data_IF_821073986914
#
_entry.id   IF_821073986914
#
_cell.length_a   1.000
_cell.length_b   1.000
_cell.length_c   1.000
_cell.angle_alpha   90.00
_cell.angle_beta   90.00
_cell.angle_gamma   90.00
#
_symmetry.space_group_name_H-M   'P 1'
#
loop_
_entity.id
_entity.type
_entity.pdbx_description
1 polymer ?
#
# COMPACT_ATOMS: atom_id res chain seq x y z
N UNK A 1 -2.14 11.26 7.22
CA UNK A 1 -1.07 11.49 8.03
C UNK A 1 -0.03 11.15 7.96
N UNK A 2 -0.19 9.71 8.47
CA UNK A 2 1.01 8.78 8.52
C UNK A 2 1.90 8.97 7.33
N UNK A 3 1.45 8.19 5.95
CA UNK A 3 2.15 8.21 5.12
C UNK A 3 2.76 9.77 4.46
N UNK A 4 2.42 10.41 4.84
CA UNK A 4 2.99 12.01 4.38
C UNK A 4 4.00 11.93 5.83
N UNK A 5 3.67 11.58 6.80
CA UNK A 5 5.17 11.83 7.37
C UNK A 5 6.32 11.07 7.48
N UNK A 6 5.98 9.56 7.06
CA UNK A 6 6.77 8.45 6.57
C UNK A 6 7.50 8.93 4.97
N UNK A 7 7.05 9.78 4.41
CA UNK A 7 7.90 10.08 3.08
C UNK A 7 8.81 11.31 3.62
N UNK A 8 7.70 12.58 4.35
CA UNK A 8 8.43 13.49 4.62
C UNK A 8 9.71 13.33 6.02
N UNK A 9 9.78 11.65 6.03
CA UNK A 9 11.08 11.39 7.05
C UNK A 9 12.16 10.68 6.10
N UNK A 10 11.61 10.55 4.58
CA UNK A 10 12.63 9.64 3.35
C UNK A 10 12.52 8.48 3.47
N UNK A 11 11.01 8.45 3.96
CA UNK A 11 10.80 6.73 3.38
C UNK A 11 10.77 6.88 1.94
N UNK A 12 10.99 6.12 0.90
CA UNK A 12 10.67 5.96 -0.41
C UNK A 12 9.28 5.30 -1.27
N UNK A 13 8.98 4.94 -0.20
CA UNK A 13 7.64 3.18 0.03
C UNK A 13 7.50 3.17 1.40
N UNK A 14 5.83 3.42 1.25
CA UNK A 14 5.13 2.98 2.47
C UNK A 14 3.93 1.56 1.93
N UNK A 15 4.32 0.70 3.10
CA UNK A 15 3.38 -0.31 2.94
C UNK A 15 2.32 -0.57 3.66
N UNK A 16 1.09 -0.26 2.98
CA UNK A 16 -0.32 -0.36 3.59
C UNK A 16 -1.06 -1.09 3.63
N UNK A 17 -1.13 -2.12 4.88
CA UNK A 17 -2.14 -3.11 5.41
C UNK A 17 -3.60 -2.80 5.19
N UNK A 18 -4.58 -2.99 4.68
CA UNK A 18 -6.05 -2.63 5.23
C UNK A 18 -6.93 -3.89 4.87
N UNK A 19 -8.00 -3.72 5.62
CA UNK A 19 -9.32 -4.95 5.68
C UNK A 19 -10.61 -3.92 5.20
N UNK A 20 -10.15 -3.33 4.36
CA UNK A 20 -11.55 -2.17 3.93
C UNK A 20 -11.07 -1.93 2.56
N UNK A 21 -10.18 -1.47 2.29
CA UNK A 21 -9.50 -0.89 0.76
C UNK A 21 -9.79 0.25 0.90
N UNK A 22 -9.76 1.31 1.55
CA UNK A 22 -9.93 2.57 1.15
C UNK A 22 -8.69 3.05 0.02
N UNK A 23 -9.82 3.82 -0.67
CA UNK A 23 -8.58 4.64 -1.74
C UNK A 23 -7.96 5.92 -0.90
N UNK A 24 -6.98 5.14 -0.75
CA UNK A 24 -5.61 5.98 0.11
C UNK A 24 -4.50 5.69 -0.61
N UNK A 25 -3.55 7.04 -1.12
CA UNK A 25 -2.17 7.25 -1.39
C UNK A 25 -1.73 8.21 -1.11
N UNK A 26 -0.57 8.01 -0.51
CA UNK A 26 0.57 9.26 -0.84
C UNK A 26 1.26 9.73 -1.35
N UNK A 27 1.84 10.51 -1.43
CA UNK A 27 2.67 11.17 -2.89
C UNK A 27 3.70 10.50 -2.81
N UNK A 28 4.47 9.34 -2.25
CA UNK A 28 5.62 8.44 -2.78
C UNK A 28 4.35 7.32 -2.96
N UNK A 29 5.24 6.29 -3.43
CA UNK A 29 4.67 4.61 -3.92
C UNK A 29 3.73 4.18 -2.41
N UNK A 30 2.35 3.88 -2.58
CA UNK A 30 1.83 3.99 -1.23
C UNK A 30 1.57 2.08 -1.36
N UNK A 31 2.16 1.04 -1.35
CA UNK A 31 1.71 -0.18 -1.86
C UNK A 31 0.89 -0.84 -0.47
N UNK A 32 -0.94 -1.00 -1.33
CA UNK A 32 -1.74 -1.02 -0.55
C UNK A 32 -1.87 -3.13 -0.49
N UNK A 33 -1.98 -3.33 0.85
CA UNK A 33 -1.69 -4.91 1.05
C UNK A 33 -3.42 -5.52 2.17
N UNK A 34 -4.07 -6.04 0.85
CA UNK A 34 -5.26 -6.98 1.22
C UNK A 34 -4.94 -7.44 2.34
N UNK A 35 -5.42 -7.81 3.65
CA UNK A 35 -5.30 -8.61 4.46
C UNK A 35 -6.13 -9.90 4.38
N UNK A 36 -7.06 -9.94 3.47
CA UNK A 36 -8.25 -10.90 2.91
C UNK A 36 -8.45 -10.81 1.06
N UNK A 37 -8.43 -12.41 0.72
CA UNK A 37 -8.58 -12.27 -0.39
C UNK A 37 -10.08 -11.89 -1.30
N UNK A 38 -10.79 -12.15 -0.60
CA UNK A 38 -12.50 -11.12 -0.92
C UNK A 38 -12.40 -9.87 -1.34
N UNK A 39 -11.34 -8.60 -0.31
CA UNK A 39 -11.29 -7.43 -0.71
C UNK A 39 -10.62 -7.38 -1.83
N UNK A 40 -9.18 -8.29 -2.09
CA UNK A 40 -8.53 -8.23 -2.97
C UNK A 40 -9.00 -8.30 -4.58
N UNK A 41 -9.97 -9.18 -4.70
CA UNK A 41 -10.89 -9.15 -5.85
C UNK A 41 -11.98 -8.19 -5.86
N UNK A 42 -12.34 -8.12 -4.76
CA UNK A 42 -13.75 -7.33 -5.00
C UNK A 42 -13.05 -5.48 -4.97
N UNK A 43 -11.62 -5.12 -4.85
CA UNK A 43 -11.02 -4.17 -4.97
C UNK A 43 -9.59 -4.08 -6.35
N UNK A 44 -9.57 -4.80 -7.04
CA UNK A 44 -8.36 -4.98 -7.46
C UNK A 44 -7.81 -3.52 -8.50
N UNK A 45 -8.09 -2.77 -8.77
CA UNK A 45 -7.93 -1.86 -9.17
C UNK A 45 -7.01 -0.68 -7.51
N UNK A 46 -6.99 -1.12 -6.36
CA UNK A 46 -6.78 -0.52 -5.38
C UNK A 46 -6.07 -1.34 -4.65
N UNK A 47 -5.84 -2.77 -4.53
CA UNK A 47 -4.75 -3.81 -4.16
C UNK A 47 -3.91 -3.96 -4.79
N UNK A 48 -2.69 -4.02 -4.61
CA UNK A 48 -1.61 -4.18 -5.02
C UNK A 48 -0.87 -5.43 -4.93
N UNK A 49 -1.22 -6.02 -3.60
CA UNK A 49 -0.84 -7.41 -3.08
C UNK A 49 -2.15 -8.31 -2.16
N UNK A 50 -2.06 -9.70 -2.19
CA UNK A 50 -3.23 -10.25 -1.50
C UNK A 50 -2.51 -10.87 -0.59
N UNK A 51 -2.38 -10.81 0.68
CA UNK A 51 -2.04 -11.39 1.74
C UNK A 51 -2.71 -12.64 2.31
N UNK A 52 -4.18 -12.18 1.41
CA UNK A 52 -5.15 -13.28 2.28
C UNK A 52 -5.01 -14.65 1.85
N UNK A 53 -4.18 -15.18 0.71
CA UNK A 53 -3.71 -16.32 0.75
C UNK A 53 -3.46 -16.80 1.18
N UNK A 54 -2.83 -17.25 2.66
CA UNK A 54 -2.32 -17.52 3.91
C UNK A 54 -3.76 -17.98 4.50
N UNK A 55 -4.66 -17.80 4.38
CA UNK A 55 -5.92 -17.97 5.07
C UNK A 55 -6.28 -19.13 4.03
N UNK A 56 -6.24 -19.13 2.98
CA UNK A 56 -6.46 -19.83 1.59
C UNK A 56 -5.55 -21.26 1.42
N UNK A 57 -4.42 -21.47 2.29
CA UNK A 57 -3.69 -22.40 2.28
C UNK A 57 -2.06 -22.24 1.46
N UNK A 58 -2.03 -21.03 0.93
CA UNK A 58 -1.30 -21.00 0.76
C UNK A 58 0.35 -21.09 1.70
N UNK A 59 1.39 -21.08 0.64
CA UNK A 59 2.78 -21.92 2.14
C UNK A 59 3.43 -20.70 2.56
N UNK A 60 3.83 -19.81 3.64
CA UNK A 60 4.63 -18.85 3.89
C UNK A 60 5.34 -18.51 3.50
N UNK A 61 6.07 -19.38 3.20
CA UNK A 61 7.36 -18.98 2.27
C UNK A 61 7.37 -18.26 0.66
N UNK A 62 6.25 -19.31 0.12
CA UNK A 62 5.27 -19.12 -1.34
C UNK A 62 4.87 -17.56 -1.43
N UNK A 63 4.22 -17.05 -0.02
CA UNK A 63 3.61 -15.98 -0.42
C UNK A 63 4.58 -14.82 -0.10
N UNK A 64 5.63 -14.79 0.47
CA UNK A 64 6.47 -14.15 1.08
C UNK A 64 7.63 -13.69 -0.20
N UNK A 65 7.70 -14.99 -1.10
CA UNK A 65 8.29 -14.88 -2.46
C UNK A 65 8.10 -13.70 -2.96
N UNK A 66 6.73 -14.33 -3.04
CA UNK A 66 5.91 -13.13 -4.04
C UNK A 66 5.71 -11.65 -3.68
N UNK A 67 5.39 -11.73 -2.41
CA UNK A 67 5.69 -10.17 -1.57
C UNK A 67 7.09 -9.49 -2.06
N UNK A 68 8.01 -10.05 -1.30
CA UNK A 68 9.18 -9.42 -2.07
C UNK A 68 9.46 -8.84 -2.94
N UNK A 69 9.39 -10.04 -4.44
CA UNK A 69 9.28 -9.79 -5.86
C UNK A 69 8.64 -8.25 -6.12
N UNK A 70 7.50 -8.28 -5.35
CA UNK A 70 6.51 -7.60 -5.97
C UNK A 70 7.21 -6.21 -5.32
N UNK A 71 7.71 -5.82 -4.05
CA UNK A 71 8.84 -5.14 -3.54
C UNK A 71 9.53 -4.24 -4.66
N UNK A 72 9.96 -5.45 -5.10
CA UNK A 72 11.84 -5.45 -6.09
C UNK A 72 11.16 -4.28 -7.06
N UNK A 73 10.02 -5.12 -7.87
CA UNK A 73 9.57 -4.88 -8.91
C UNK A 73 9.03 -3.30 -8.91
N UNK A 74 8.62 -2.93 -7.65
CA UNK A 74 7.88 -1.61 -7.22
C UNK A 74 9.27 -0.53 -7.27
N UNK A 75 10.27 -1.17 -6.38
CA UNK A 75 11.67 -0.47 -6.38
C UNK A 75 12.31 -0.17 -7.68
N UNK A 76 12.14 -1.04 -8.47
CA UNK A 76 12.86 -0.55 -9.79
C UNK A 76 11.73 0.11 -10.44
N UNK A 77 10.72 0.56 -10.18
CA UNK A 77 9.50 1.38 -11.00
C UNK A 77 8.63 1.26 -11.54
N UNK A 78 8.18 -0.14 -11.16
CA UNK A 78 6.57 -0.54 -11.36
C UNK A 78 5.84 0.61 -10.77
N UNK A 79 5.04 1.30 -11.24
CA UNK A 79 4.08 2.13 -10.39
C UNK A 79 3.22 1.49 -9.37
N UNK A 80 3.01 1.84 -8.18
CA UNK A 80 2.08 1.05 -7.53
C UNK A 80 0.45 1.62 -7.53
N UNK A 81 -0.18 0.92 -7.34
CA UNK A 81 -1.82 1.42 -7.32
C UNK A 81 -2.53 2.96 -6.79
N UNK A 82 -1.99 3.04 -6.31
CA UNK A 82 -1.97 4.86 -6.10
C UNK A 82 -1.26 5.48 -7.09
N UNK A 83 0.09 5.08 -7.46
CA UNK A 83 0.63 6.04 -8.31
C UNK A 83 -0.49 5.85 -10.10
N UNK A 84 -0.81 5.15 -10.31
CA UNK A 84 -1.97 4.59 -11.67
C UNK A 84 -3.44 5.57 -11.66
N UNK A 85 -3.65 5.50 -9.78
CA UNK A 85 -4.98 5.95 -9.74
C UNK A 85 -4.83 7.43 -9.63
N UNK A 86 -3.50 8.21 -9.66
CA UNK A 86 -3.25 9.29 -9.10
C UNK A 86 -3.50 9.81 -7.57
N UNK A 87 -3.34 9.22 -6.78
CA UNK A 87 -3.51 9.12 -5.39
C UNK A 87 -2.22 9.84 -4.81
N UNK A 88 -2.48 11.45 -4.61
CA UNK A 88 -1.20 11.46 -4.08
C UNK A 88 -1.55 12.88 -3.02
N UNK A 89 -2.81 12.20 -1.91
CA UNK A 89 -2.80 12.64 -0.82
C UNK A 89 -1.50 13.13 0.07
N UNK A 90 -1.42 14.42 0.18
CA UNK A 90 -0.58 14.97 1.44
C UNK A 90 -1.40 15.59 2.54
N UNK A 91 -1.06 14.99 4.07
CA UNK A 91 -1.95 15.76 5.04
C UNK A 91 -0.72 15.84 5.93
N UNK A 92 -0.47 17.38 6.19
CA UNK A 92 1.00 18.13 7.57
C UNK A 92 -0.29 17.80 8.92
N UNK A 93 0.26 17.41 9.69
CA UNK A 93 0.18 17.39 11.31
C UNK A 93 0.37 18.55 11.54
N UNK A 94 -0.49 19.58 12.28
CA UNK A 94 -0.36 20.69 12.94
C UNK A 94 -0.94 20.29 14.13
N UNK A 95 -0.19 20.61 15.28
CA UNK A 95 -1.01 20.63 16.99
C UNK A 95 -1.30 22.24 17.07
N UNK A 96 -1.52 23.05 16.42
CA UNK A 96 -1.63 24.70 16.72
C UNK A 96 -2.97 25.14 16.15
N UNK A 97 -3.99 26.31 16.62
CA UNK A 97 -5.04 26.55 15.88
C UNK A 97 -5.26 27.11 14.61
N UNK A 98 -5.90 26.63 13.67
CA UNK A 98 -6.29 27.29 12.37
C UNK A 98 -6.54 28.25 12.35
N UNK A 99 -6.36 29.87 12.15
CA UNK A 99 -6.91 31.04 12.09
C UNK A 99 -7.70 31.07 10.47
#
# INVERSE_FOLDING_TARGET
>A
MATSALAGAGCHMVLFSTGRGTPYGGFVPTVKLATNTELAKKKPHWIDFNAGGLIHGMAMDELLTQFVDLIVEIADGKPAKNEINDFRELALFKSGVIL
#
